data_IF_486324443303
#
_entry.id   IF_486324443303
#
_cell.length_a   1.000
_cell.length_b   1.000
_cell.length_c   1.000
_cell.angle_alpha   90.00
_cell.angle_beta   90.00
_cell.angle_gamma   90.00
#
_symmetry.space_group_name_H-M   'P 1'
#
loop_
_entity.id
_entity.type
_entity.pdbx_description
1 polymer ?
#
# COMPACT_ATOMS: atom_id res chain seq x y z
N UNK A 1 -3.15 0.70 -4.13
CA UNK A 1 -2.61 0.23 -5.09
C UNK A 1 -3.37 -0.50 -6.45
N UNK A 2 -3.52 -1.91 -6.29
CA UNK A 2 -3.72 -3.11 -7.10
C UNK A 2 -4.94 -2.16 -7.83
N UNK A 3 -5.76 -1.50 -7.62
CA UNK A 3 -7.09 -1.16 -8.29
C UNK A 3 -6.45 0.31 -8.67
N UNK A 4 -5.32 1.08 -8.82
CA UNK A 4 -4.79 1.74 -9.36
C UNK A 4 -3.83 1.46 -10.71
N UNK A 5 -3.05 0.12 -10.40
CA UNK A 5 -2.32 -0.15 -11.40
C UNK A 5 -3.10 -1.05 -12.47
N UNK A 6 -4.29 -2.15 -12.45
CA UNK A 6 -5.05 -2.35 -13.19
C UNK A 6 -6.03 -1.68 -13.51
N UNK A 7 -5.95 -1.50 -14.88
CA UNK A 7 -7.13 -1.17 -15.49
C UNK A 7 -8.51 -1.84 -15.57
N UNK A 8 -8.61 -3.42 -15.26
CA UNK A 8 -9.10 -4.03 -15.63
C UNK A 8 -10.34 -4.11 -14.01
N UNK A 9 -9.75 -3.75 -13.09
CA UNK A 9 -10.39 -3.14 -11.57
C UNK A 9 -11.48 -2.53 -12.08
N UNK A 10 -12.36 -3.07 -11.30
CA UNK A 10 -13.50 -2.21 -10.99
C UNK A 10 -13.64 -0.99 -10.14
N UNK A 11 -12.93 -0.89 -9.59
CA UNK A 11 -12.38 0.46 -8.64
C UNK A 11 -11.36 1.34 -9.61
N UNK A 12 -11.21 0.70 -10.65
CA UNK A 12 -9.78 1.22 -11.08
C UNK A 12 -10.12 2.98 -11.44
N UNK A 13 -11.14 3.58 -12.38
CA UNK A 13 -11.97 4.43 -12.62
C UNK A 13 -11.58 5.36 -11.20
N UNK A 14 -12.04 5.12 -10.19
CA UNK A 14 -12.05 5.77 -8.87
C UNK A 14 -11.00 5.61 -8.15
N UNK A 15 -10.10 4.83 -8.29
CA UNK A 15 -8.37 5.05 -7.54
C UNK A 15 -7.42 6.07 -8.66
N UNK A 16 -8.19 6.58 -9.57
CA UNK A 16 -7.51 7.34 -10.47
C UNK A 16 -7.54 8.78 -10.42
N UNK A 17 -9.11 8.76 -9.87
CA UNK A 17 -9.68 10.11 -9.40
C UNK A 17 -9.53 10.27 -8.20
N UNK A 18 -9.07 9.44 -6.75
CA UNK A 18 -8.84 9.43 -5.85
C UNK A 18 -6.89 10.61 -6.19
N UNK A 19 -6.13 9.63 -7.03
CA UNK A 19 -5.10 9.60 -7.25
C UNK A 19 -4.69 10.93 -7.67
N UNK A 20 -5.38 11.75 -8.88
CA UNK A 20 -5.08 12.47 -9.35
C UNK A 20 -5.92 13.76 -8.09
N UNK A 21 -6.12 13.41 -7.40
CA UNK A 21 -7.14 14.72 -6.30
C UNK A 21 -5.61 15.34 -5.21
N UNK A 22 -4.97 14.10 -5.26
CA UNK A 22 -4.02 14.20 -3.68
C UNK A 22 -2.92 14.39 -4.39
N UNK A 23 -1.87 15.04 -3.62
CA UNK A 23 -0.38 15.29 -3.83
C UNK A 23 0.35 14.65 -2.21
N UNK A 24 1.92 14.64 -3.03
CA UNK A 24 2.57 14.00 -2.07
C UNK A 24 2.26 11.98 -1.66
N UNK A 25 2.04 11.83 -2.51
CA UNK A 25 1.49 10.07 -2.28
C UNK A 25 2.71 9.21 -2.12
N UNK A 26 2.56 8.76 -1.04
CA UNK A 26 3.98 7.81 -0.11
C UNK A 26 3.14 6.39 -0.09
N UNK A 27 4.04 5.11 -0.51
CA UNK A 27 3.55 3.72 0.10
C UNK A 27 4.41 2.98 0.42
N UNK A 28 4.26 2.39 1.77
CA UNK A 28 4.98 2.08 2.60
C UNK A 28 6.13 0.78 1.91
N UNK A 29 6.65 0.32 1.92
CA UNK A 29 7.51 -1.02 1.56
C UNK A 29 6.59 -2.14 1.76
N UNK A 30 5.76 -2.24 2.94
CA UNK A 30 5.06 -3.11 3.11
C UNK A 30 3.99 -3.24 1.90
N UNK A 31 3.71 -2.34 1.81
CA UNK A 31 2.31 -2.44 0.74
C UNK A 31 3.27 -2.59 -0.38
N UNK A 32 4.54 -2.84 -0.78
CA UNK A 32 4.86 -2.86 -2.13
C UNK A 32 4.97 -4.68 -1.71
N UNK A 33 5.55 -5.08 -0.93
CA UNK A 33 5.97 -6.82 -0.66
C UNK A 33 4.71 -7.35 -0.63
N UNK A 34 3.39 -6.52 0.19
CA UNK A 34 2.36 -7.21 -0.32
C UNK A 34 1.65 -7.92 -1.74
N UNK A 35 1.86 -6.34 -2.34
CA UNK A 35 1.15 -6.35 -3.63
C UNK A 35 2.36 -6.86 -5.10
N UNK A 36 3.95 -7.15 -4.49
CA UNK A 36 4.68 -8.59 -5.34
C UNK A 36 3.74 -9.58 -4.92
N UNK A 37 3.64 -9.95 -3.83
CA UNK A 37 3.79 -11.53 -3.08
C UNK A 37 1.53 -11.73 -4.04
N UNK A 38 0.99 -10.75 -4.32
CA UNK A 38 -0.24 -10.97 -4.25
C UNK A 38 0.09 -10.90 -6.10
N UNK A 39 0.72 -10.29 -6.76
CA UNK A 39 0.61 -10.35 -8.43
C UNK A 39 1.87 -11.39 -8.84
N UNK A 40 2.92 -11.80 -8.01
CA UNK A 40 3.67 -13.35 -8.58
C UNK A 40 2.62 -14.88 -8.61
N UNK A 41 1.33 -14.76 -7.32
CA UNK A 41 1.14 -15.62 -6.77
C UNK A 41 -1.05 -15.58 -8.05
N UNK A 42 -1.05 -15.03 -8.79
CA UNK A 42 -2.72 -14.64 -9.05
C UNK A 42 -2.07 -14.30 -10.95
N UNK A 43 -0.87 -14.12 -10.98
CA UNK A 43 -0.58 -14.08 -12.33
C UNK A 43 0.69 -14.91 -13.14
N UNK A 44 0.73 -14.64 -14.34
CA UNK A 44 1.96 -15.41 -14.88
C UNK A 44 2.98 -14.85 -15.34
N UNK A 45 3.07 -13.72 -14.40
CA UNK A 45 4.13 -12.54 -15.09
C UNK A 45 5.15 -12.77 -14.41
N UNK A 46 6.27 -12.49 -14.93
CA UNK A 46 7.70 -13.11 -14.67
C UNK A 46 8.59 -12.10 -14.04
N UNK A 47 9.51 -12.14 -13.24
CA UNK A 47 10.25 -11.42 -11.70
C UNK A 47 10.51 -9.98 -12.53
N UNK A 48 10.96 -9.40 -13.67
CA UNK A 48 11.60 -8.67 -14.19
C UNK A 48 10.79 -7.82 -14.41
N UNK A 49 9.25 -8.14 -14.82
CA UNK A 49 8.09 -7.88 -15.73
C UNK A 49 7.45 -7.02 -14.16
N UNK A 50 7.48 -7.89 -12.75
CA UNK A 50 7.18 -7.56 -11.37
C UNK A 50 8.10 -6.50 -11.47
N UNK A 51 9.18 -6.98 -10.71
CA UNK A 51 9.90 -5.55 -10.49
C UNK A 51 10.05 -4.08 -11.67
N UNK A 52 9.68 -4.31 -12.53
CA UNK A 52 9.27 -3.22 -13.33
C UNK A 52 8.23 -2.14 -13.62
N UNK A 53 7.52 -3.12 -12.44
CA UNK A 53 6.13 -2.76 -12.24
C UNK A 53 5.84 -1.48 -10.68
N UNK A 54 7.17 -2.02 -9.74
CA UNK A 54 7.39 -1.34 -8.96
C UNK A 54 8.60 -0.43 -9.31
N UNK A 55 9.45 -0.04 -9.71
CA UNK A 55 10.58 0.43 -10.09
C UNK A 55 9.81 1.97 -11.05
N UNK A 56 8.63 1.57 -11.85
CA UNK A 56 7.63 2.86 -12.48
C UNK A 56 7.15 3.53 -11.00
N UNK A 57 6.73 3.10 -9.83
CA UNK A 57 6.16 4.18 -8.79
C UNK A 57 6.65 5.70 -8.34
N UNK A 58 8.01 6.15 -8.63
CA UNK A 58 8.43 6.84 -8.34
C UNK A 58 8.34 8.06 -9.73
N UNK A 59 8.30 7.25 -11.14
CA UNK A 59 7.87 8.00 -11.92
C UNK A 59 6.70 8.73 -11.76
N UNK A 60 5.85 8.08 -11.54
CA UNK A 60 4.21 8.61 -11.31
C UNK A 60 4.09 9.31 -10.16
N UNK A 61 4.85 9.61 -9.22
CA UNK A 61 4.88 10.56 -8.26
C UNK A 61 4.31 9.68 -7.23
N UNK A 62 4.71 8.81 -6.70
CA UNK A 62 4.32 7.67 -5.82
C UNK A 62 6.00 7.81 -4.88
N UNK A 63 5.84 7.84 -3.88
CA UNK A 63 7.21 7.98 -2.64
C UNK A 63 7.54 6.58 -2.20
N UNK A 64 8.08 5.91 -1.98
CA UNK A 64 9.00 4.93 -1.32
C UNK A 64 9.21 4.96 -0.03
N UNK A 65 8.81 5.59 0.80
CA UNK A 65 9.93 5.93 2.17
C UNK A 65 10.57 4.87 2.83
N UNK A 66 11.65 4.51 2.93
CA UNK A 66 11.79 3.94 4.18
C UNK A 66 11.26 3.92 5.32
N UNK A 67 11.47 2.98 5.89
CA UNK A 67 10.45 2.71 7.58
C UNK A 67 11.59 2.27 8.43
N UNK A 68 11.00 2.74 9.59
CA UNK A 68 11.69 2.17 10.88
C UNK A 68 11.31 0.66 11.01
N UNK A 69 11.72 -0.22 10.98
CA UNK A 69 10.70 -1.54 10.99
C UNK A 69 10.81 -1.75 12.15
N UNK A 70 11.34 -1.45 13.40
CA UNK A 70 11.25 -1.60 15.04
C UNK A 70 10.25 -0.65 15.55
N UNK A 71 10.04 0.29 15.25
CA UNK A 71 9.35 1.32 15.39
C UNK A 71 7.65 0.82 14.99
N UNK A 72 8.21 0.09 12.97
CA UNK A 72 6.62 -0.27 12.78
C UNK A 72 5.81 -1.93 13.49
N UNK A 73 6.74 -2.78 13.65
CA UNK A 73 6.43 -3.58 14.86
C UNK A 73 5.72 -3.16 16.22
N UNK A 74 6.66 -2.63 17.06
CA UNK A 74 5.94 -2.23 18.02
C UNK A 74 4.84 -1.15 18.03
N UNK A 75 4.59 -0.50 17.61
CA UNK A 75 3.38 0.20 17.13
C UNK A 75 2.47 -0.70 16.76
N UNK A 76 2.82 -1.80 16.11
CA UNK A 76 1.79 -2.66 15.37
C UNK A 76 0.94 -3.43 16.74
N UNK A 77 2.05 -4.03 17.19
CA UNK A 77 1.88 -4.84 18.89
C UNK A 77 0.90 -3.75 19.52
N UNK A 78 1.26 -2.79 20.02
CA UNK A 78 0.61 -1.57 20.65
C UNK A 78 -0.88 -1.81 20.25
N UNK A 79 -1.58 -1.62 19.18
CA UNK A 79 -2.90 -1.40 18.34
C UNK A 79 -3.26 -2.44 18.15
N UNK A 80 -2.57 -3.74 18.53
CA UNK A 80 -3.46 -4.98 17.91
C UNK A 80 -4.42 -5.51 18.48
N UNK A 81 -4.67 -5.12 19.61
CA UNK A 81 -5.90 -5.87 20.93
C UNK A 81 -7.15 -4.25 20.35
N UNK A 82 -6.71 -3.20 20.57
CA UNK A 82 -7.41 -1.95 19.66
C UNK A 82 -8.32 -2.01 18.87
N UNK A 83 -7.20 -2.23 17.77
CA UNK A 83 -7.95 -1.67 16.34
C UNK A 83 -8.34 -3.16 15.78
N UNK A 84 -8.34 -4.59 16.09
CA UNK A 84 -9.02 -5.64 16.34
C UNK A 84 -8.71 -6.19 14.88
N UNK A 85 -7.89 -6.29 13.88
CA UNK A 85 -8.13 -6.08 12.87
C UNK A 85 -6.39 -7.24 12.31
N UNK A 86 -6.72 -7.48 10.84
CA UNK A 86 -5.73 -8.72 10.65
C UNK A 86 -4.14 -7.54 10.67
N UNK A 87 -3.19 -8.78 10.81
CA UNK A 87 -1.53 -8.48 10.94
C UNK A 87 -1.18 -7.32 10.07
N UNK A 88 -1.64 -7.54 8.56
CA UNK A 88 -1.20 -7.44 7.65
C UNK A 88 -1.66 -5.52 7.77
N UNK A 89 -3.01 -5.20 7.83
CA UNK A 89 -3.70 -4.11 8.12
C UNK A 89 -3.46 -3.32 9.05
N UNK A 90 -2.92 -3.92 10.54
CA UNK A 90 -2.35 -3.57 11.46
C UNK A 90 -1.06 -2.71 10.97
N UNK A 91 0.21 -3.27 10.08
CA UNK A 91 0.90 -3.04 9.64
C UNK A 91 0.56 -1.43 8.71
N UNK A 92 -0.16 -2.06 8.02
CA UNK A 92 -0.40 -0.55 6.97
C UNK A 92 -1.09 0.32 8.36
N UNK A 93 -1.87 0.38 9.01
CA UNK A 93 -1.65 1.68 10.25
C UNK A 93 -0.68 1.98 10.55
N UNK A 94 0.05 1.18 11.19
CA UNK A 94 1.34 1.90 11.60
C UNK A 94 2.21 2.26 10.67
N UNK A 95 2.42 2.27 9.79
CA UNK A 95 3.09 2.89 8.88
C UNK A 95 2.24 3.68 8.33
N UNK A 96 1.09 4.52 8.31
CA UNK A 96 0.56 5.34 7.80
C UNK A 96 0.57 6.54 9.14
N UNK A 97 0.73 5.84 10.24
CA UNK A 97 1.15 7.01 11.47
C UNK A 97 2.63 7.59 11.54
N UNK A 98 3.73 6.14 11.33
CA UNK A 98 5.19 6.76 11.26
C UNK A 98 5.09 7.59 9.67
N UNK A 99 4.59 7.55 8.67
CA UNK A 99 4.90 8.26 7.67
C UNK A 99 4.31 9.73 8.14
N UNK A 100 3.43 10.31 8.30
CA UNK A 100 2.47 11.17 9.63
C UNK A 100 1.42 11.47 8.43
N UNK A 101 0.89 10.42 7.45
CA UNK A 101 0.11 10.74 6.13
C UNK A 101 -1.17 11.42 7.27
N UNK A 102 -1.51 12.57 6.34
CA UNK A 102 -3.03 12.95 6.26
C UNK A 102 -4.22 12.25 6.11
N UNK A 103 -4.09 11.02 5.32
CA UNK A 103 -5.43 10.36 4.64
C UNK A 103 -4.68 8.90 4.39
N UNK A 104 -5.71 8.22 4.69
CA UNK A 104 -5.13 6.87 4.14
C UNK A 104 -6.23 6.31 3.15
N UNK A 105 -5.68 5.88 2.10
CA UNK A 105 -6.98 5.27 1.06
C UNK A 105 -6.79 3.86 1.17
N UNK A 106 -7.85 3.63 0.69
CA UNK A 106 -7.95 2.00 0.81
C UNK A 106 -9.10 1.55 0.01
N UNK A 107 -9.59 0.59 -0.73
CA UNK A 107 -10.80 0.00 -0.94
C UNK A 107 -11.29 -0.95 -0.12
N UNK A 108 -10.40 -1.59 1.18
CA UNK A 108 -10.88 -2.43 1.91
C UNK A 108 -12.04 -1.83 2.93
N UNK A 109 -13.30 -2.37 2.96
CA UNK A 109 -14.15 -2.07 4.13
C UNK A 109 -14.00 -2.27 5.52
N UNK A 110 -12.94 -2.99 5.66
CA UNK A 110 -12.72 -3.10 7.35
C UNK A 110 -12.07 -1.66 7.77
N UNK A 111 -11.69 -0.80 7.13
CA UNK A 111 -11.04 0.30 7.52
C UNK A 111 -12.24 1.81 7.72
N UNK A 112 -13.22 1.44 7.59
CA UNK A 112 -14.66 2.00 7.40
C UNK A 112 -15.26 1.72 9.02
#
# INVERSE_FOLDING_TARGET
MISFLNHRDVNHARALKIFESLEGRVTPHIAVLELKSVVSRTTNIGENEIEALFDYLPEINVDVPELDMGKLINNAIEMAFKVRMKTPDILHISASLILGSDTFVTFDREFV
#
